data_IF_338235713060
#
_entry.id   IF_338235713060
#
_cell.length_a   1.000
_cell.length_b   1.000
_cell.length_c   1.000
_cell.angle_alpha   90.00
_cell.angle_beta   90.00
_cell.angle_gamma   90.00
#
_symmetry.space_group_name_H-M   'P 1'
#
loop_
_entity.id
_entity.type
_entity.pdbx_description
1 polymer ?
#
# COMPACT_ATOMS: atom_id res chain seq x y z
N UNK A 1 1.64 -10.00 -13.52
CA UNK A 1 1.47 -9.97 -12.38
C UNK A 1 0.94 -9.02 -11.46
N UNK A 2 -0.04 -9.41 -10.59
CA UNK A 2 -0.95 -8.10 -9.93
C UNK A 2 0.07 -7.57 -8.96
N UNK A 3 0.16 -5.53 -9.18
CA UNK A 3 0.80 -5.11 -8.08
C UNK A 3 -0.80 -4.57 -7.78
N UNK A 4 -0.56 -4.09 -5.93
CA UNK A 4 -1.83 -3.35 -5.25
C UNK A 4 -0.77 -2.24 -5.19
N UNK A 5 -1.16 -1.16 -5.92
CA UNK A 5 -1.02 0.22 -5.97
C UNK A 5 -2.13 1.37 -4.96
N UNK A 6 -3.32 0.56 -4.80
CA UNK A 6 -4.31 1.41 -4.73
C UNK A 6 -5.58 0.81 -4.30
N UNK A 7 -6.38 1.76 -3.33
CA UNK A 7 -7.39 1.16 -2.51
C UNK A 7 -8.62 0.87 -3.84
N UNK A 8 -8.93 -0.35 -3.93
CA UNK A 8 -10.21 -0.71 -5.09
C UNK A 8 -11.80 0.26 -4.78
N UNK A 9 -11.90 -0.14 -3.41
CA UNK A 9 -13.33 0.92 -2.77
C UNK A 9 -13.62 2.32 -3.23
N UNK A 10 -12.16 2.80 -2.71
CA UNK A 10 -12.17 4.73 -3.35
C UNK A 10 -11.11 4.95 -4.65
N UNK A 11 -10.82 4.40 -5.10
CA UNK A 11 -10.26 4.48 -6.53
C UNK A 11 -8.57 4.91 -6.20
N UNK A 12 -8.40 5.18 -4.62
CA UNK A 12 -7.17 5.96 -4.32
C UNK A 12 -5.97 5.28 -4.52
N UNK A 13 -5.10 5.93 -4.75
CA UNK A 13 -3.67 5.26 -5.08
C UNK A 13 -2.55 5.36 -3.92
N UNK A 14 -1.95 4.51 -3.54
CA UNK A 14 -1.24 4.82 -2.09
C UNK A 14 -0.32 5.60 -2.35
N UNK A 15 0.02 6.03 -3.50
CA UNK A 15 1.20 7.63 -3.27
C UNK A 15 0.04 8.63 -3.70
N UNK A 16 -1.24 8.85 -3.29
CA UNK A 16 -2.05 9.85 -3.40
C UNK A 16 -2.21 10.04 -1.78
N UNK A 17 -2.67 8.56 -1.16
CA UNK A 17 -2.41 8.58 0.00
C UNK A 17 -1.31 9.12 1.15
N UNK A 18 -0.11 8.24 0.91
CA UNK A 18 1.29 9.12 1.08
C UNK A 18 1.48 10.93 0.85
N UNK A 19 0.81 10.92 0.14
CA UNK A 19 0.71 12.84 0.07
C UNK A 19 -0.08 13.70 1.08
N UNK A 20 -1.13 12.30 1.37
CA UNK A 20 -2.16 13.08 1.98
C UNK A 20 -1.96 13.87 3.36
N UNK A 21 -2.14 14.97 4.10
CA UNK A 21 -1.92 15.52 4.98
C UNK A 21 -1.93 14.83 6.48
N UNK A 22 -2.83 14.02 6.20
CA UNK A 22 -2.98 12.56 7.52
C UNK A 22 -2.48 11.47 7.33
N UNK A 23 -1.53 11.21 6.41
CA UNK A 23 -0.29 10.36 6.36
C UNK A 23 0.27 10.46 7.63
N UNK A 24 0.99 11.75 8.00
CA UNK A 24 1.63 11.97 9.20
C UNK A 24 0.99 11.49 10.26
N UNK A 25 -0.41 11.86 10.58
CA UNK A 25 -0.89 11.41 11.60
C UNK A 25 -1.51 10.00 12.01
N UNK A 26 -1.34 9.06 10.62
CA UNK A 26 -1.18 7.34 10.34
C UNK A 26 -2.60 6.99 10.19
N UNK A 27 -2.82 5.60 10.00
CA UNK A 27 -3.65 4.53 9.41
C UNK A 27 -5.29 5.47 9.68
N UNK A 28 -5.44 5.92 11.20
CA UNK A 28 -6.51 6.57 11.57
C UNK A 28 -7.19 7.43 11.14
N UNK A 29 -6.01 8.31 11.07
CA UNK A 29 -6.03 9.70 10.94
C UNK A 29 -6.66 10.01 9.07
N UNK A 30 -5.52 9.04 8.43
CA UNK A 30 -5.79 8.75 6.50
C UNK A 30 -7.31 7.86 6.48
N UNK A 31 -7.89 7.27 7.26
CA UNK A 31 -8.93 6.41 6.92
C UNK A 31 -10.15 7.07 7.15
N UNK A 32 -10.19 8.13 8.17
CA UNK A 32 -11.21 9.24 8.43
C UNK A 32 -11.14 10.19 7.58
N UNK A 33 -10.40 10.81 6.96
CA UNK A 33 -10.27 11.80 6.36
C UNK A 33 -10.23 10.93 4.49
N UNK A 34 -9.91 10.18 4.21
CA UNK A 34 -10.16 9.09 2.97
C UNK A 34 -11.32 8.18 2.74
N UNK A 35 -11.63 7.89 3.53
CA UNK A 35 -11.90 6.35 3.47
C UNK A 35 -11.29 4.71 3.43
N UNK A 36 -9.92 5.32 3.00
CA UNK A 36 -9.43 3.66 3.11
C UNK A 36 -9.44 2.91 4.08
N UNK A 37 -9.78 2.01 3.87
CA UNK A 37 -9.67 1.12 4.98
C UNK A 37 -11.09 0.82 5.63
N UNK A 38 -12.25 1.33 5.01
CA UNK A 38 -13.61 1.48 5.76
C UNK A 38 -14.57 0.41 4.93
N UNK A 39 -14.02 0.49 4.05
CA UNK A 39 -15.17 -0.64 3.08
C UNK A 39 -14.57 -2.24 3.05
N UNK A 40 -13.52 -2.46 2.00
CA UNK A 40 -13.63 -4.07 1.76
C UNK A 40 -12.40 -4.52 2.82
N UNK A 41 -11.42 -3.48 3.67
CA UNK A 41 -10.64 -4.03 4.23
C UNK A 41 -9.50 -4.37 3.35
N UNK A 42 -9.42 -4.63 2.30
CA UNK A 42 -8.12 -5.15 1.79
C UNK A 42 -6.73 -4.48 1.61
N UNK A 43 -7.03 -2.86 1.45
CA UNK A 43 -6.14 -2.10 1.51
C UNK A 43 -5.31 -2.22 2.69
N UNK A 44 -5.26 -1.81 3.96
CA UNK A 44 -5.03 -1.73 5.28
C UNK A 44 -3.88 -2.16 5.36
N UNK A 45 -3.00 -3.54 5.86
CA UNK A 45 -2.30 -3.91 5.33
C UNK A 45 -1.10 -3.43 4.82
N UNK A 46 -1.33 -2.91 3.11
CA UNK A 46 -0.54 -2.13 2.33
C UNK A 46 -0.78 -0.97 2.57
N UNK A 47 -1.50 0.07 3.22
CA UNK A 47 -1.13 1.06 3.96
C UNK A 47 -0.52 1.68 4.97
N UNK A 48 -0.95 0.41 5.83
CA UNK A 48 0.22 0.28 6.96
C UNK A 48 1.65 0.07 6.48
N UNK A 49 1.96 -0.53 5.30
CA UNK A 49 3.44 -1.18 5.14
C UNK A 49 3.96 0.69 4.15
N UNK A 50 2.83 1.50 3.40
CA UNK A 50 2.97 2.52 2.61
C UNK A 50 3.57 3.15 4.29
N UNK A 51 2.68 2.96 5.41
CA UNK A 51 3.10 4.56 6.12
C UNK A 51 4.50 4.03 7.06
N UNK A 52 5.06 3.16 6.95
CA UNK A 52 6.44 2.43 7.78
C UNK A 52 7.06 2.13 6.60
N UNK A 53 7.05 2.42 5.26
CA UNK A 53 8.17 2.02 4.59
C UNK A 53 8.28 3.08 3.59
N UNK A 54 7.61 3.83 3.39
CA UNK A 54 7.28 5.13 1.68
C UNK A 54 7.12 4.35 0.92
N UNK A 55 6.48 2.78 0.61
CA UNK A 55 7.10 2.45 -0.71
C UNK A 55 4.61 2.01 -0.97
N UNK A 56 4.70 3.11 -2.61
CA UNK A 56 3.55 3.60 -2.61
C UNK A 56 3.03 1.92 -3.70
N UNK A 57 3.63 1.43 -3.85
CA UNK A 57 3.09 -0.17 -4.70
C UNK A 57 3.70 -1.40 -3.85
N UNK A 58 2.81 -2.58 -3.79
CA UNK A 58 3.44 -3.52 -3.28
C UNK A 58 2.68 -4.86 -4.03
N UNK A 59 3.41 -6.09 -3.85
CA UNK A 59 3.36 -6.96 -4.79
C UNK A 59 2.34 -8.11 -3.84
N UNK A 60 1.40 -8.18 -4.62
CA UNK A 60 0.01 -9.23 -4.06
C UNK A 60 0.75 -10.58 -3.54
N UNK A 61 0.84 -10.54 -2.32
CA UNK A 61 1.31 -12.16 -1.88
C UNK A 61 0.00 -13.00 -2.08
N UNK A 62 0.59 -13.76 -3.27
CA UNK A 62 -0.39 -14.97 -2.81
C UNK A 62 -0.66 -15.77 -1.68
N UNK A 63 -1.44 -16.28 -1.01
CA UNK A 63 -1.50 -17.10 -0.17
C UNK A 63 -0.04 -18.42 -0.43
N UNK A 64 0.22 -18.55 0.40
CA UNK A 64 1.20 -20.09 0.68
C UNK A 64 1.02 -20.71 -0.18
N UNK A 65 1.09 -20.55 -1.96
CA UNK A 65 1.79 -22.16 -2.21
C UNK A 65 3.29 -22.38 -2.37
N UNK A 66 4.26 -22.85 -1.66
CA UNK A 66 5.62 -22.89 -1.50
C UNK A 66 6.29 -21.81 -1.38
N UNK A 67 7.07 -21.96 -0.76
CA UNK A 67 8.01 -21.11 -0.05
C UNK A 67 8.94 -21.06 -0.83
N UNK A 68 10.36 -20.10 -0.45
CA UNK A 68 11.46 -20.01 -0.82
C UNK A 68 11.74 -18.87 -1.58
N UNK A 69 12.01 -17.55 -0.92
CA UNK A 69 13.41 -16.82 -1.42
C UNK A 69 12.90 -15.45 -2.71
N UNK A 70 13.44 -14.19 -1.77
CA UNK A 70 13.90 -12.95 -2.28
C UNK A 70 13.87 -12.93 -3.62
N UNK A 71 13.38 -11.89 -4.63
CA UNK A 71 14.22 -11.39 -5.78
C UNK A 71 14.09 -10.29 -5.78
N UNK A 72 15.12 -9.17 -6.28
CA UNK A 72 15.73 -7.83 -6.06
C UNK A 72 15.25 -6.55 -6.99
N UNK A 73 16.16 -5.66 -6.64
CA UNK A 73 16.18 -4.89 -8.13
C UNK A 73 14.66 -3.56 -8.44
N UNK A 74 15.13 -2.40 -8.32
CA UNK A 74 16.69 -2.02 -9.24
C UNK A 74 16.71 -0.40 -8.83
N UNK A 75 17.89 -0.26 -8.81
CA UNK A 75 18.85 0.73 -9.51
C UNK A 75 18.89 0.95 -11.02
N UNK A 76 18.66 2.20 -11.43
CA UNK A 76 19.70 2.37 -12.56
C UNK A 76 19.86 4.01 -12.23
N UNK A 77 20.91 4.50 -12.50
CA UNK A 77 21.88 5.06 -13.84
C UNK A 77 21.02 5.68 -14.03
N UNK A 78 21.54 6.82 -14.62
CA UNK A 78 22.71 7.41 -15.51
C UNK A 78 22.76 9.14 -14.72
#
# INVERSE_FOLDING_TARGET
MSEVNRCVCTGLTFAELSRHPAAGSGFEALRRATGCGEGCGLCEPYVRAMLRTGRPSFRALAPCLSGGESGPAGGGAR
#
